data_IF_293708710741
#
_entry.id   IF_293708710741
#
_cell.length_a   1.000
_cell.length_b   1.000
_cell.length_c   1.000
_cell.angle_alpha   90.00
_cell.angle_beta   90.00
_cell.angle_gamma   90.00
#
_symmetry.space_group_name_H-M   'P 1'
#
loop_
_entity.id
_entity.type
_entity.pdbx_description
1 polymer ?
#
# COMPACT_ATOMS: atom_id res chain seq x y z
N UNK A 1 -8.43 17.03 -4.70
CA UNK A 1 -8.51 15.64 -4.05
C UNK A 1 -7.00 15.94 -3.83
N UNK A 2 -6.55 15.46 -1.95
CA UNK A 2 -5.10 16.04 -1.29
C UNK A 2 -4.20 14.85 -1.82
N UNK A 3 -2.92 14.96 -1.90
CA UNK A 3 -1.49 14.49 -2.25
C UNK A 3 -1.33 13.50 -1.26
N UNK A 4 -1.20 12.49 -1.43
CA UNK A 4 -0.65 11.38 -0.56
C UNK A 4 0.27 10.37 -0.59
N UNK A 5 1.23 10.24 -0.02
CA UNK A 5 2.48 9.83 0.33
C UNK A 5 2.61 8.46 0.85
N UNK A 6 2.49 7.25 0.88
CA UNK A 6 2.78 6.09 1.52
C UNK A 6 4.47 5.93 1.49
N UNK A 7 4.63 5.66 2.79
CA UNK A 7 5.87 5.12 3.13
C UNK A 7 5.84 3.76 4.27
N UNK A 8 7.00 2.92 3.68
CA UNK A 8 6.79 1.39 4.35
C UNK A 8 7.50 1.47 5.77
N UNK A 9 7.08 1.09 6.63
CA UNK A 9 7.69 0.82 7.68
C UNK A 9 7.68 -0.69 8.20
N UNK A 10 9.47 -0.82 8.07
CA UNK A 10 9.62 -1.84 8.15
C UNK A 10 9.58 -2.81 9.98
N UNK A 11 9.41 -4.12 9.99
CA UNK A 11 9.33 -4.59 11.34
C UNK A 11 9.96 -4.41 12.74
N UNK A 12 11.46 -3.71 12.55
CA UNK A 12 12.27 -3.50 14.08
C UNK A 12 11.79 -1.83 13.48
N UNK A 13 11.20 -1.31 13.06
CA UNK A 13 10.94 0.13 13.34
C UNK A 13 9.61 0.25 14.11
N UNK A 14 7.92 -0.66 13.65
CA UNK A 14 7.59 -0.82 14.15
C UNK A 14 7.30 -1.45 15.61
N UNK A 15 8.11 -2.30 15.88
CA UNK A 15 8.66 -2.68 17.03
C UNK A 15 9.42 -1.34 18.19
N UNK A 16 9.38 -0.42 17.80
CA UNK A 16 10.25 0.82 18.38
C UNK A 16 9.72 1.35 18.97
N UNK A 17 9.50 1.17 20.19
CA UNK A 17 8.78 2.10 21.49
C UNK A 17 8.72 3.62 20.94
N UNK A 18 10.16 4.34 20.12
CA UNK A 18 9.94 6.06 20.49
C UNK A 18 9.63 6.51 18.74
N UNK A 19 9.35 5.39 17.93
CA UNK A 19 8.63 5.61 16.45
C UNK A 19 7.60 6.67 16.62
N UNK A 20 6.83 6.61 17.25
CA UNK A 20 5.65 7.51 17.66
C UNK A 20 5.87 8.79 17.28
N UNK A 21 6.87 9.22 18.66
CA UNK A 21 7.52 10.19 19.04
C UNK A 21 8.15 10.77 17.38
N UNK A 22 9.01 9.95 17.08
CA UNK A 22 10.07 10.71 15.76
C UNK A 22 9.02 10.73 14.66
N UNK A 23 7.42 10.41 14.51
CA UNK A 23 6.68 10.24 13.12
C UNK A 23 6.13 11.70 13.68
N UNK A 24 6.37 12.16 15.05
CA UNK A 24 5.09 13.48 15.07
C UNK A 24 6.22 14.87 14.56
N UNK A 25 7.38 14.47 15.33
CA UNK A 25 8.48 15.37 15.67
C UNK A 25 8.81 15.81 14.02
N UNK A 26 8.61 14.72 12.94
CA UNK A 26 8.79 14.79 11.25
C UNK A 26 7.35 15.22 10.68
N UNK A 27 5.83 15.06 11.33
CA UNK A 27 5.11 15.54 10.75
C UNK A 27 4.68 17.26 10.91
N UNK A 28 5.16 17.34 12.53
CA UNK A 28 5.36 19.53 12.85
C UNK A 28 6.27 19.83 11.92
N UNK A 29 8.00 19.21 11.79
CA UNK A 29 8.50 19.71 11.07
C UNK A 29 8.33 20.32 9.44
N UNK A 30 7.60 19.16 8.90
CA UNK A 30 7.40 19.14 7.63
C UNK A 30 5.91 19.53 7.55
N UNK A 31 5.41 20.33 8.41
CA UNK A 31 3.65 20.34 8.35
C UNK A 31 2.98 19.67 7.53
N UNK A 32 3.46 18.05 7.39
CA UNK A 32 2.44 17.51 7.25
C UNK A 32 1.39 16.73 8.10
N UNK A 33 0.28 16.59 7.56
CA UNK A 33 -0.91 16.26 8.19
C UNK A 33 -1.09 14.52 8.15
N UNK A 34 -1.93 13.87 8.89
CA UNK A 34 -3.02 12.35 8.68
C UNK A 34 -3.41 12.53 7.58
N UNK A 35 -3.50 13.43 6.99
CA UNK A 35 -4.46 12.86 5.55
C UNK A 35 -3.63 12.85 4.17
N UNK A 36 -2.13 13.35 4.68
CA UNK A 36 -1.06 13.60 3.87
C UNK A 36 -0.17 12.02 3.46
N UNK A 37 -0.11 11.76 4.95
CA UNK A 37 1.24 10.28 5.32
C UNK A 37 0.36 9.02 5.31
N UNK A 38 0.38 7.76 4.64
CA UNK A 38 0.43 6.69 4.95
C UNK A 38 1.60 5.56 5.06
N UNK A 39 1.17 5.13 6.58
CA UNK A 39 2.32 4.10 6.98
C UNK A 39 1.77 2.73 6.06
N UNK A 40 2.35 2.13 5.57
CA UNK A 40 3.24 0.82 5.18
C UNK A 40 3.47 -0.44 5.90
N UNK A 41 2.49 -1.38 6.47
CA UNK A 41 3.40 -2.29 7.25
C UNK A 41 2.92 -4.11 6.88
N UNK A 42 3.96 -4.77 6.96
CA UNK A 42 3.41 -5.98 6.30
C UNK A 42 2.56 -6.90 7.12
N UNK A 43 1.74 -7.66 6.86
CA UNK A 43 1.31 -8.25 7.66
C UNK A 43 1.95 -9.48 9.10
N UNK A 44 3.24 -9.89 8.58
CA UNK A 44 4.14 -9.99 9.53
C UNK A 44 4.61 -9.38 10.65
N UNK A 45 4.43 -8.09 10.01
CA UNK A 45 4.87 -7.11 11.15
C UNK A 45 3.62 -7.07 12.37
N UNK A 46 2.52 -7.33 11.95
CA UNK A 46 1.29 -6.84 13.01
C UNK A 46 1.00 -8.81 13.50
N UNK A 47 1.04 -10.08 12.73
CA UNK A 47 0.87 -11.30 13.12
C UNK A 47 1.90 -12.18 13.89
N UNK A 48 2.03 -11.46 15.57
CA UNK A 48 2.85 -11.98 16.29
C UNK A 48 1.73 -13.50 16.55
N UNK A 49 2.78 -14.93 15.57
CA UNK A 49 2.26 -15.83 16.04
C UNK A 49 0.57 -16.92 15.94
N UNK A 50 0.08 -16.79 14.44
CA UNK A 50 -0.62 -18.27 14.16
C UNK A 50 -0.06 -18.79 13.24
N UNK A 51 0.60 -19.76 12.89
CA UNK A 51 1.29 -20.30 11.60
C UNK A 51 0.25 -21.07 10.41
N UNK A 52 -1.54 -20.63 11.18
CA UNK A 52 -2.45 -21.23 10.46
C UNK A 52 -3.16 -19.60 9.59
N UNK A 53 -2.74 -18.58 9.74
CA UNK A 53 -3.08 -17.70 8.79
C UNK A 53 -1.69 -17.31 7.86
N UNK A 54 -0.70 -17.43 7.89
CA UNK A 54 0.26 -17.67 6.87
C UNK A 54 -0.15 -18.93 5.95
N UNK A 55 -0.69 -20.41 6.62
CA UNK A 55 -0.98 -21.22 6.11
C UNK A 55 -2.05 -21.11 4.80
N UNK A 56 -3.09 -20.59 5.14
CA UNK A 56 -4.31 -20.51 4.37
C UNK A 56 -4.08 -18.93 3.55
N UNK A 57 -2.94 -18.22 3.86
CA UNK A 57 -2.76 -17.04 2.45
C UNK A 57 -1.42 -17.88 1.45
N UNK A 58 -1.07 -19.03 2.06
CA UNK A 58 0.08 -19.97 1.48
C UNK A 58 -0.60 -20.49 0.31
N UNK A 59 -2.33 -21.43 0.64
CA UNK A 59 -3.02 -21.40 0.20
C UNK A 59 -3.95 -21.13 -0.58
N UNK A 60 -4.27 -19.86 -0.24
CA UNK A 60 -4.50 -19.01 -1.03
C UNK A 60 -3.94 -18.38 -2.56
N UNK A 61 -2.39 -18.33 -1.75
CA UNK A 61 -1.75 -17.79 -3.25
C UNK A 61 -1.61 -18.65 -4.19
N UNK A 62 -1.84 -20.21 -4.24
CA UNK A 62 -1.95 -21.09 -5.00
C UNK A 62 -3.32 -21.17 -6.09
N UNK A 63 -4.56 -20.39 -5.77
CA UNK A 63 -4.92 -20.09 -6.31
C UNK A 63 -5.15 -18.90 -7.12
N UNK A 64 -4.50 -18.04 -7.39
CA UNK A 64 -4.16 -16.80 -7.76
C UNK A 64 -5.31 -15.97 -8.00
N UNK A 65 -6.19 -16.75 -8.76
CA UNK A 65 -7.30 -15.81 -9.40
C UNK A 65 -8.30 -15.49 -8.40
N UNK A 66 -9.12 -16.00 -7.89
CA UNK A 66 -10.34 -16.52 -6.67
C UNK A 66 -9.67 -15.25 -5.57
N UNK A 67 -8.34 -15.53 -5.12
CA UNK A 67 -7.21 -14.80 -4.50
C UNK A 67 -7.74 -13.23 -4.10
N UNK A 68 -7.65 -12.50 -5.68
CA UNK A 68 -7.56 -11.42 -5.81
C UNK A 68 -8.67 -10.56 -5.58
N UNK A 69 -9.96 -11.22 -5.89
CA UNK A 69 -11.61 -10.94 -5.48
C UNK A 69 -11.16 -11.07 -4.36
N UNK A 70 -10.87 -12.38 -3.72
CA UNK A 70 -11.44 -12.35 -2.11
C UNK A 70 -10.95 -11.40 -1.14
N UNK A 71 -9.82 -11.18 -1.08
CA UNK A 71 -8.75 -9.74 -0.47
C UNK A 71 -9.52 -8.39 -1.05
N UNK A 72 -9.68 -8.43 -2.32
CA UNK A 72 -10.85 -6.78 -2.58
C UNK A 72 -12.38 -6.66 -1.52
N UNK A 73 -12.65 -8.19 -2.08
CA UNK A 73 -13.89 -8.11 -0.93
C UNK A 73 -13.82 -8.02 0.35
N UNK A 74 -12.67 -8.65 1.48
CA UNK A 74 -12.50 -8.76 2.36
C UNK A 74 -12.37 -7.04 3.11
N UNK A 75 -11.29 -6.14 2.01
CA UNK A 75 -10.86 -5.40 2.69
C UNK A 75 -11.96 -4.02 2.47
N UNK A 76 -12.64 -4.12 1.65
CA UNK A 76 -14.12 -3.58 1.42
C UNK A 76 -14.90 -3.51 2.48
N UNK A 77 -15.35 -5.34 2.94
CA UNK A 77 -16.33 -5.04 3.81
C UNK A 77 -15.36 -4.86 5.14
N UNK A 78 -14.10 -4.54 5.36
CA UNK A 78 -13.27 -3.90 6.95
C UNK A 78 -13.22 -2.75 6.41
N UNK A 79 -13.82 -2.07 5.29
CA UNK A 79 -13.82 -0.35 5.55
C UNK A 79 -12.20 -0.09 5.26
N UNK A 80 -11.99 -1.02 4.08
CA UNK A 80 -10.00 -0.37 3.76
C UNK A 80 -10.58 -0.60 2.63
N UNK A 81 -9.54 0.29 1.88
CA UNK A 81 -9.07 0.54 0.54
C UNK A 81 -7.78 -0.29 -0.02
N UNK A 82 -7.78 -1.10 -0.99
CA UNK A 82 -6.92 -1.79 -1.43
C UNK A 82 -5.87 -1.08 -2.74
N UNK A 83 -4.39 -1.66 -2.74
CA UNK A 83 -3.54 -1.00 -3.31
C UNK A 83 -3.01 -2.25 -3.92
N UNK A 84 -3.46 -2.55 -5.95
CA UNK A 84 -2.64 -3.55 -6.61
C UNK A 84 -1.11 -3.11 -6.91
N UNK A 85 -0.30 -3.69 -6.19
CA UNK A 85 1.30 -3.26 -6.38
C UNK A 85 1.78 -4.74 -7.90
N UNK A 86 2.64 -3.96 -8.63
CA UNK A 86 3.60 -4.58 -9.46
C UNK A 86 2.57 -4.79 -10.66
N UNK A 87 1.58 -3.83 -10.99
CA UNK A 87 0.86 -3.65 -12.07
C UNK A 87 1.72 -3.26 -13.92
N UNK A 88 1.70 -4.07 -14.53
CA UNK A 88 2.89 -4.02 -15.49
C UNK A 88 2.68 -3.66 -16.74
N UNK A 89 1.16 -4.59 -17.06
CA UNK A 89 0.36 -4.71 -18.68
C UNK A 89 -0.67 -3.73 -18.14
N UNK A 90 -1.69 -3.15 -19.60
CA UNK A 90 -3.05 -2.95 -19.32
C UNK A 90 -4.05 -3.68 -18.96
N UNK A 91 -3.77 -5.37 -19.64
CA UNK A 91 -4.75 -6.26 -19.02
C UNK A 91 -4.60 -6.28 -17.74
N UNK A 92 -4.21 -6.50 -16.56
CA UNK A 92 -3.90 -6.42 -15.52
C UNK A 92 -4.52 -5.25 -15.17
N UNK A 93 -4.05 -3.87 -15.33
CA UNK A 93 -4.97 -3.02 -15.06
C UNK A 93 -6.60 -3.30 -15.06
N UNK A 94 -7.00 -3.49 -16.28
CA UNK A 94 -8.36 -3.51 -16.55
C UNK A 94 -8.98 -4.51 -15.78
N UNK A 95 -8.04 -5.68 -15.95
CA UNK A 95 -8.83 -6.81 -14.56
C UNK A 95 -9.09 -6.30 -13.20
N UNK A 96 -8.35 -6.02 -12.62
CA UNK A 96 -8.48 -4.82 -11.28
C UNK A 96 -9.30 -4.08 -11.24
N UNK A 97 -9.87 -3.01 -12.06
CA UNK A 97 -10.27 -2.62 -12.49
C UNK A 97 -11.62 -3.04 -12.48
N UNK A 98 -12.24 -4.01 -13.04
CA UNK A 98 -13.50 -4.86 -13.35
C UNK A 98 -14.10 -5.23 -11.99
N UNK A 99 -12.54 -5.44 -11.07
CA UNK A 99 -12.62 -6.46 -9.14
C UNK A 99 -12.84 -4.86 -8.62
N UNK A 100 -13.25 -3.60 -9.19
CA UNK A 100 -13.49 -2.44 -8.07
C UNK A 100 -12.35 -2.17 -7.25
N UNK A 101 -10.69 -2.55 -7.81
CA UNK A 101 -9.70 -2.21 -6.95
C UNK A 101 -9.45 -0.92 -6.70
N UNK A 102 -9.53 -0.21 -5.48
CA UNK A 102 -9.08 0.90 -5.34
C UNK A 102 -7.83 2.18 -6.07
N UNK A 103 -6.82 0.96 -5.69
CA UNK A 103 -5.85 2.11 -5.96
C UNK A 103 -4.32 0.93 -7.08
N UNK A 104 -4.05 1.02 -7.71
CA UNK A 104 -2.91 0.70 -8.60
C UNK A 104 -1.19 1.50 -8.54
N UNK A 105 -0.24 0.06 -8.34
CA UNK A 105 0.67 1.08 -8.43
C UNK A 105 1.67 -0.09 -9.38
N UNK A 106 2.56 0.37 -10.40
CA UNK A 106 3.63 -0.14 -11.00
C UNK A 106 4.20 -0.03 -12.49
N UNK A 107 5.32 -0.60 -12.98
CA UNK A 107 5.85 -0.24 -14.18
C UNK A 107 4.94 0.55 -15.15
N UNK A 108 3.56 -0.31 -15.10
CA UNK A 108 2.91 0.34 -16.49
C UNK A 108 2.75 1.51 -16.46
N UNK A 109 2.74 2.08 -14.88
CA UNK A 109 2.44 3.81 -14.68
C UNK A 109 4.27 4.52 -14.88
N UNK A 110 5.34 4.24 -14.04
CA UNK A 110 6.01 4.77 -14.02
C UNK A 110 7.17 3.77 -13.21
N UNK A 111 8.59 3.80 -13.24
CA UNK A 111 9.73 2.88 -12.67
C UNK A 111 9.35 4.19 -11.21
N UNK A 112 9.88 3.85 -10.45
CA UNK A 112 10.32 4.62 -9.05
C UNK A 112 11.12 6.23 -9.86
N UNK A 113 10.47 6.79 -9.38
CA UNK A 113 10.60 8.77 -10.06
C UNK A 113 11.73 9.11 -8.91
N UNK A 114 12.38 10.16 -9.61
CA UNK A 114 13.33 10.42 -8.48
C UNK A 114 12.38 11.79 -7.71
N UNK A 115 12.63 12.59 -6.90
CA UNK A 115 11.70 13.55 -5.84
C UNK A 115 11.48 14.62 -7.31
N UNK A 116 12.54 14.86 -8.18
CA UNK A 116 12.93 16.30 -9.20
C UNK A 116 11.90 15.37 -10.29
N UNK A 117 11.94 14.11 -11.04
CA UNK A 117 10.93 13.67 -11.67
C UNK A 117 9.54 13.35 -11.50
N UNK A 118 8.91 13.28 -10.09
CA UNK A 118 7.89 13.32 -9.29
C UNK A 118 7.37 14.91 -9.20
N UNK A 119 8.12 15.87 -9.18
CA UNK A 119 7.40 17.13 -8.71
C UNK A 119 7.42 17.84 -10.15
N UNK A 120 7.82 17.15 -11.19
CA UNK A 120 7.57 17.80 -12.53
C UNK A 120 5.91 17.15 -13.10
N UNK A 121 6.35 15.53 -12.81
CA UNK A 121 4.59 15.05 -13.03
C UNK A 121 3.87 15.64 -12.54
N UNK A 122 3.35 15.86 -11.05
CA UNK A 122 2.56 16.22 -10.09
C UNK A 122 2.21 17.96 -10.49
N UNK A 123 2.88 18.60 -11.44
CA UNK A 123 2.86 19.85 -12.21
C UNK A 123 2.22 20.04 -13.10
N UNK A 124 2.67 19.37 -14.06
CA UNK A 124 2.07 19.00 -15.58
C UNK A 124 0.91 18.12 -15.28
N UNK A 125 -0.45 17.79 -14.39
CA UNK A 125 -1.17 17.28 -14.28
C UNK A 125 -1.40 15.86 -14.59
N UNK A 126 -1.42 14.96 -13.40
CA UNK A 126 -1.63 13.34 -13.70
C UNK A 126 -2.97 13.28 -14.71
#
# INVERSE_FOLDING_TARGET
MALKIAVNLSSKQFKNAYILQEIDEVMERTGLTSNNLKLEITETSLIDHSQETIKLLKQLKQRNLEIIQSIIHLAHNLGMNVVAEGIETEEQLIYLQKLNCDFGQGYLFNRPLTAQETENLLRDGC
#
